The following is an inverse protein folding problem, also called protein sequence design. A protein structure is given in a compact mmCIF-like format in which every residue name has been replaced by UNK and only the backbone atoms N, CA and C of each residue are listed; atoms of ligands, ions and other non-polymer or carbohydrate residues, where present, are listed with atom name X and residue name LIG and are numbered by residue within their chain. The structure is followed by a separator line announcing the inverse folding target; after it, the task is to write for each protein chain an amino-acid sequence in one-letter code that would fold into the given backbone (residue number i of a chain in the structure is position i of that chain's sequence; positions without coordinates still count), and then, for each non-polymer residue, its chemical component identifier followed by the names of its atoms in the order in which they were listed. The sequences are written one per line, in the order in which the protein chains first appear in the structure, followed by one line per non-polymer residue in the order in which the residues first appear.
data_IF_070959523220
#
_entry.id   IF_070959523220
#
_cell.length_a   1.000
_cell.length_b   1.000
_cell.length_c   1.000
_cell.angle_alpha   90.00
_cell.angle_beta   90.00
_cell.angle_gamma   90.00
#
_symmetry.space_group_name_H-M   'P 1'
#
loop_
_entity.id
_entity.type
_entity.pdbx_description
1 polymer ?
#
# COMPACT_ATOMS: atom_id res chain seq x y z
N UNK A 1 16.26 57.05 24.52
CA UNK A 1 16.98 56.37 23.02
C UNK A 1 17.01 54.95 23.23
N UNK A 2 16.94 54.37 23.95
CA UNK A 2 17.31 52.58 24.21
C UNK A 2 15.91 51.37 23.87
N UNK A 3 14.66 52.00 23.96
CA UNK A 3 13.83 50.92 23.58
C UNK A 3 12.99 50.30 22.39
N UNK A 4 14.19 50.40 21.00
CA UNK A 4 13.57 49.99 19.92
C UNK A 4 14.44 48.88 19.63
N UNK A 5 15.14 48.27 19.52
CA UNK A 5 15.63 47.06 19.66
C UNK A 5 15.54 45.81 19.93
N UNK A 6 14.65 45.73 20.96
CA UNK A 6 13.63 44.58 22.07
C UNK A 6 12.56 44.24 20.89
N UNK A 7 12.05 44.71 20.50
CA UNK A 7 10.76 44.72 19.12
C UNK A 7 11.26 43.73 18.34
N UNK A 8 12.32 44.01 17.81
CA UNK A 8 12.60 43.66 16.17
C UNK A 8 12.54 41.94 16.35
N UNK A 9 13.53 41.44 17.51
CA UNK A 9 13.87 40.10 17.66
C UNK A 9 12.34 39.09 17.87
N UNK A 10 11.40 39.93 18.46
CA UNK A 10 10.34 39.54 18.83
C UNK A 10 8.89 39.32 17.29
N UNK A 11 9.05 40.41 16.74
CA UNK A 11 8.29 40.03 15.31
C UNK A 11 8.95 39.28 14.27
N UNK A 12 10.59 39.15 14.64
CA UNK A 12 11.00 37.87 13.35
C UNK A 12 11.01 36.50 14.17
N UNK A 13 10.44 36.41 15.19
CA UNK A 13 10.30 35.25 15.97
C UNK A 13 8.65 34.77 15.65
N UNK A 14 7.60 35.58 15.33
CA UNK A 14 6.09 35.63 15.11
C UNK A 14 6.18 35.43 14.01
N UNK A 15 6.87 35.77 12.80
CA UNK A 15 7.32 35.41 11.43
C UNK A 15 7.60 33.71 11.09
N UNK A 16 8.49 33.53 12.20
CA UNK A 16 8.98 31.93 11.68
C UNK A 16 8.05 30.83 12.24
N UNK A 17 6.99 31.31 13.26
CA UNK A 17 6.24 30.59 13.67
C UNK A 17 4.68 30.19 12.52
N UNK A 18 4.47 30.87 11.61
CA UNK A 18 3.57 30.82 10.44
C UNK A 18 4.23 29.67 9.83
N UNK A 19 5.64 29.82 9.23
CA UNK A 19 6.01 28.82 8.38
C UNK A 19 6.08 27.52 8.19
N UNK A 20 5.60 26.97 9.65
CA UNK A 20 4.88 25.53 9.36
C UNK A 20 3.77 25.67 9.50
N UNK A 21 2.80 25.83 8.32
CA UNK A 21 1.69 25.49 8.13
C UNK A 21 1.60 24.14 6.99
N UNK A 22 0.85 22.98 7.54
CA UNK A 22 0.84 22.56 6.51
C UNK A 22 0.20 22.43 5.33
N UNK A 23 0.09 23.19 4.60
CA UNK A 23 -0.49 22.84 3.40
C UNK A 23 -1.26 21.78 3.13
N UNK A 24 -2.69 21.67 3.46
CA UNK A 24 -3.32 20.38 2.91
C UNK A 24 -3.33 21.18 1.49
N UNK A 25 -3.23 19.84 0.50
CA UNK A 25 -3.38 20.18 -0.68
C UNK A 25 -4.71 19.96 -0.95
N UNK A 26 -5.80 20.93 -0.62
CA UNK A 26 -6.87 20.83 -1.78
C UNK A 26 -6.56 21.04 -3.35
N UNK A 27 -6.12 19.72 -3.53
CA UNK A 27 -5.90 19.57 -4.94
C UNK A 27 -6.39 18.63 -5.94
N UNK A 28 -6.82 19.05 -6.90
CA UNK A 28 -7.48 18.09 -7.91
C UNK A 28 -8.49 17.25 -7.78
N UNK A 29 -9.97 17.38 -8.23
CA UNK A 29 -10.54 17.09 -8.50
C UNK A 29 -10.44 15.66 -8.99
N UNK A 30 -10.53 14.47 -8.77
CA UNK A 30 -9.95 13.25 -9.27
C UNK A 30 -8.99 12.07 -8.32
N UNK A 31 -8.64 12.78 -7.52
CA UNK A 31 -7.33 11.98 -6.59
C UNK A 31 -8.60 11.33 -5.79
N UNK A 32 -7.73 10.00 -5.20
CA UNK A 32 -8.20 9.20 -4.25
C UNK A 32 -7.84 9.89 -2.97
N UNK A 33 -8.72 9.86 -1.90
CA UNK A 33 -7.94 10.08 -0.71
C UNK A 33 -7.25 9.46 -0.15
N UNK A 34 -6.19 9.49 0.68
CA UNK A 34 -5.25 8.74 1.27
C UNK A 34 -6.04 7.28 1.51
N UNK A 35 -6.80 6.89 2.18
CA UNK A 35 -7.45 5.73 2.75
C UNK A 35 -8.40 5.22 1.66
N UNK A 36 -8.95 6.05 0.53
CA UNK A 36 -8.77 5.08 -0.45
C UNK A 36 -7.96 4.10 -1.31
N UNK A 37 -6.92 5.33 -1.78
CA UNK A 37 -6.13 4.62 -2.05
C UNK A 37 -4.87 3.77 -1.72
N UNK A 38 -4.68 4.04 -0.14
CA UNK A 38 -4.32 2.89 0.86
C UNK A 38 -5.37 1.44 0.68
N UNK A 39 -6.55 1.50 0.59
CA UNK A 39 -7.44 0.11 0.95
C UNK A 39 -7.23 -0.42 -0.81
N UNK A 40 -7.24 0.70 -1.90
CA UNK A 40 -6.67 0.04 -3.18
C UNK A 40 -6.02 -0.39 -3.52
N UNK A 41 -4.21 0.00 -2.93
CA UNK A 41 -3.71 -0.91 -2.74
C UNK A 41 -3.25 -1.62 -2.18
N UNK A 42 -4.27 -2.19 -0.90
CA UNK A 42 -3.72 -3.54 -0.08
C UNK A 42 -4.61 -4.57 -1.15
N UNK A 43 -6.03 -3.95 -1.55
CA UNK A 43 -6.77 -5.04 -1.57
C UNK A 43 -5.90 -5.30 -3.48
N UNK A 44 -5.68 -4.34 -4.30
CA UNK A 44 -4.64 -5.39 -5.42
C UNK A 44 -3.34 -5.99 -4.95
N UNK A 45 -2.88 -5.71 -4.18
CA UNK A 45 -1.71 -6.39 -3.48
C UNK A 45 -2.14 -8.15 -2.86
N UNK A 46 -3.69 -8.07 -2.05
CA UNK A 46 -4.18 -8.79 -2.17
C UNK A 46 -4.38 -9.96 -3.46
N UNK A 47 -4.85 -9.58 -3.84
CA UNK A 47 -5.11 -9.97 -5.58
C UNK A 47 -4.15 -10.62 -6.12
N UNK A 48 -2.93 -10.12 -5.93
CA UNK A 48 -1.45 -10.33 -6.61
C UNK A 48 -1.51 -12.49 -5.77
N UNK A 49 -1.62 -12.14 -4.45
CA UNK A 49 -1.50 -13.55 -3.86
C UNK A 49 -2.78 -14.58 -4.37
N UNK A 50 -3.97 -13.71 -4.40
CA UNK A 50 -4.73 -14.80 -4.55
C UNK A 50 -5.31 -15.43 -5.71
N UNK A 51 -6.12 -14.44 -6.70
CA UNK A 51 -5.82 -14.42 -8.25
C UNK A 51 -4.73 -14.69 -9.09
N UNK A 52 -3.63 -14.44 -8.41
CA UNK A 52 -2.40 -14.53 -8.97
C UNK A 52 -1.33 -15.72 -8.90
N UNK A 53 -1.90 -17.13 -7.77
CA UNK A 53 -1.56 -17.67 -7.25
C UNK A 53 -1.11 -18.83 -8.78
N UNK A 54 -0.44 -19.82 -8.69
CA UNK A 54 -0.09 -21.05 -9.34
C UNK A 54 -1.37 -21.86 -8.62
N UNK A 55 -2.02 -21.93 -9.65
CA UNK A 55 -3.62 -22.56 -9.48
C UNK A 55 -3.57 -23.94 -9.33
N UNK A 56 -2.28 -24.86 -8.98
CA UNK A 56 -2.49 -26.35 -8.61
C UNK A 56 -1.88 -26.47 -7.21
N UNK A 57 -0.86 -25.35 -6.84
CA UNK A 57 -0.61 -25.52 -5.20
C UNK A 57 -0.97 -24.31 -4.92
N UNK A 58 -1.89 -23.30 -5.18
CA UNK A 58 -1.63 -21.98 -4.50
C UNK A 58 -0.88 -20.95 -3.94
N UNK A 59 0.20 -21.75 -4.27
CA UNK A 59 1.44 -20.92 -3.44
C UNK A 59 1.96 -20.00 -4.59
N UNK A 60 2.77 -18.30 -4.13
CA UNK A 60 2.88 -17.18 -4.87
C UNK A 60 3.98 -17.56 -5.69
N UNK A 61 3.65 -17.34 -7.17
CA UNK A 61 4.24 -16.75 -8.31
C UNK A 61 5.27 -16.01 -7.90
N UNK A 62 6.67 -16.32 -8.75
CA UNK A 62 7.88 -15.24 -8.42
C UNK A 62 7.57 -14.17 -9.27
N UNK A 63 6.42 -14.29 -10.33
CA UNK A 63 6.52 -12.91 -10.83
C UNK A 63 5.07 -12.99 -11.77
N UNK A 64 4.41 -12.40 -12.14
CA UNK A 64 3.36 -12.24 -13.43
C UNK A 64 3.52 -11.31 -14.56
N UNK A 65 3.59 -11.85 -15.91
CA UNK A 65 3.75 -10.89 -16.79
C UNK A 65 2.57 -10.27 -17.50
N UNK A 66 2.31 -9.35 -17.22
CA UNK A 66 0.70 -8.10 -17.50
C UNK A 66 0.40 -9.06 -18.96
N UNK A 67 1.20 -9.00 -19.89
CA UNK A 67 0.69 -9.16 -21.11
C UNK A 67 0.17 -10.57 -21.59
N UNK A 68 0.98 -11.74 -20.66
CA UNK A 68 0.60 -13.21 -20.31
C UNK A 68 1.85 -13.93 -21.00
N UNK A 69 3.26 -13.33 -21.80
CA UNK A 69 3.87 -13.81 -22.05
C UNK A 69 4.95 -14.22 -21.14
N UNK A 70 5.83 -15.67 -21.21
CA UNK A 70 6.76 -16.03 -20.70
C UNK A 70 7.76 -16.75 -21.48
N UNK A 71 8.65 -16.10 -22.01
CA UNK A 71 9.57 -16.20 -22.62
C UNK A 71 10.18 -17.03 -21.78
N UNK A 72 10.60 -17.14 -20.76
CA UNK A 72 11.71 -18.06 -19.71
C UNK A 72 11.06 -19.15 -19.27
N UNK A 73 9.70 -19.73 -20.00
CA UNK A 73 9.15 -20.91 -19.34
C UNK A 73 8.68 -20.60 -18.03
N UNK A 74 8.52 -19.55 -17.38
CA UNK A 74 8.71 -19.55 -15.82
C UNK A 74 7.43 -19.04 -15.24
N UNK A 75 6.09 -18.98 -15.92
CA UNK A 75 4.90 -19.26 -15.49
C UNK A 75 4.44 -19.52 -14.32
N UNK A 76 4.80 -20.79 -14.06
CA UNK A 76 4.50 -21.79 -12.44
C UNK A 76 5.22 -22.15 -11.68
N UNK A 77 6.79 -21.11 -12.24
CA UNK A 77 7.54 -20.65 -10.98
C UNK A 77 7.52 -20.02 -9.37
N UNK A 78 7.11 -21.06 -8.73
CA UNK A 78 6.93 -20.64 -7.44
C UNK A 78 7.87 -20.09 -6.06
N UNK A 79 7.78 -19.49 -5.15
CA UNK A 79 8.76 -18.59 -4.40
C UNK A 79 8.69 -19.02 -3.03
N UNK A 80 9.52 -19.66 -2.25
CA UNK A 80 9.04 -20.30 -0.94
C UNK A 80 8.93 -18.56 -0.07
N UNK A 81 9.96 -17.27 0.08
CA UNK A 81 9.33 -16.62 0.14
C UNK A 81 7.66 -15.43 0.01
N UNK A 82 7.65 -15.72 -1.29
CA UNK A 82 6.72 -15.07 -1.61
C UNK A 82 5.19 -16.07 -0.80
N UNK A 83 5.05 -16.48 -0.86
CA UNK A 83 4.33 -18.04 -0.62
C UNK A 83 4.26 -17.46 1.03
N UNK A 84 5.32 -17.44 1.73
CA UNK A 84 5.26 -16.82 3.19
C UNK A 84 3.76 -15.64 3.28
N UNK A 85 4.68 -14.39 2.43
CA UNK A 85 3.68 -13.25 1.95
C UNK A 85 2.35 -13.44 1.86
N UNK A 86 2.28 -14.45 0.33
CA UNK A 86 0.66 -14.93 0.35
C UNK A 86 0.02 -15.35 1.67
N UNK A 87 0.38 -16.03 2.29
CA UNK A 87 -0.75 -17.01 3.60
C UNK A 87 -0.77 -14.97 4.77
N UNK A 88 0.13 -14.48 4.55
CA UNK A 88 0.08 -13.22 5.65
C UNK A 88 -1.33 -12.79 4.79
N UNK A 89 -1.33 -12.34 3.12
CA UNK A 89 -2.14 -11.99 2.58
C UNK A 89 -3.24 -12.35 2.41
N UNK A 90 -3.36 -13.88 2.70
CA UNK A 90 -4.75 -14.10 2.72
C UNK A 90 -5.62 -14.22 4.32
N UNK A 91 -4.49 -13.99 5.35
CA UNK A 91 -4.74 -13.33 6.83
C UNK A 91 -5.43 -11.94 7.03
N UNK A 92 -4.84 -11.82 5.97
CA UNK A 92 -5.26 -10.05 5.64
C UNK A 92 -6.96 -9.74 4.84
N UNK A 93 -6.41 -10.19 3.60
CA UNK A 93 -7.60 -10.54 3.33
C UNK A 93 -9.01 -11.07 3.88
N UNK A 94 -9.20 -11.86 4.62
CA UNK A 94 -10.25 -12.58 5.73
C UNK A 94 -10.85 -11.57 6.64
N UNK A 95 -9.40 -11.22 7.19
CA UNK A 95 -9.52 -9.52 8.14
C UNK A 95 -10.30 -8.13 7.71
N UNK A 96 -10.18 -8.17 6.01
CA UNK A 96 -9.91 -6.68 5.32
C UNK A 96 -11.93 -7.66 4.78
N UNK A 97 -12.45 -8.47 5.06
CA UNK A 97 -13.49 -8.77 4.78
C UNK A 97 -13.66 -8.75 2.44
N UNK A 98 -11.90 -8.96 2.30
CA UNK A 98 -12.06 -9.61 0.78
C UNK A 98 -12.59 -10.70 0.35
N UNK A 99 -12.44 -12.30 1.32
CA UNK A 99 -12.61 -13.25 0.85
C UNK A 99 -13.29 -13.69 2.67
N UNK A 100 -14.20 -15.00 2.52
CA UNK A 100 -14.51 -15.44 3.62
C UNK A 100 -13.67 -16.16 4.56
N UNK A 101 -13.55 -16.60 5.97
CA UNK A 101 -13.01 -17.38 6.52
C UNK A 101 -12.59 -18.55 5.87
N UNK A 102 -13.72 -19.59 5.50
CA UNK A 102 -13.83 -20.69 4.58
C UNK A 102 -13.56 -20.34 3.41
N UNK A 103 -13.09 -19.57 2.76
CA UNK A 103 -12.39 -19.49 1.50
C UNK A 103 -11.03 -19.39 1.84
N UNK A 104 -10.59 -18.40 2.53
CA UNK A 104 -8.86 -18.45 3.17
C UNK A 104 -8.41 -20.00 4.06
N UNK A 105 -9.42 -20.58 4.21
CA UNK A 105 -9.37 -21.87 4.74
C UNK A 105 -8.74 -22.94 3.82
N UNK A 106 -9.91 -23.36 2.84
CA UNK A 106 -9.40 -23.97 1.68
C UNK A 106 -8.60 -23.33 0.97
N UNK A 107 -8.02 -22.12 1.19
CA UNK A 107 -6.93 -22.39 -0.07
C UNK A 107 -5.85 -22.66 0.94
N UNK A 108 -5.61 -22.39 2.08
CA UNK A 108 -4.54 -22.80 2.91
C UNK A 108 -4.39 -24.61 2.83
N UNK A 109 -5.40 -24.97 2.36
CA UNK A 109 -5.32 -26.80 3.15
C UNK A 109 -4.54 -27.21 1.10
#
# INVERSE_FOLDING_TARGET
MKSVNLYIPLLLLLFLARACGTKKSDGASGALSDDALLDTVQHRTFNYFWDGAEPNSGLARERIHMDGVYPENDQNVVTSGGSGFGIMAVLAGIHRGYVTREEGLARME
#
